data_IF_504728178986
#
_entry.id   IF_504728178986
#
_cell.length_a   1.000
_cell.length_b   1.000
_cell.length_c   1.000
_cell.angle_alpha   90.00
_cell.angle_beta   90.00
_cell.angle_gamma   90.00
#
_symmetry.space_group_name_H-M   'P 1'
#
loop_
_entity.id
_entity.type
_entity.pdbx_description
1 polymer ?
#
# COMPACT_ATOMS: atom_id res chain seq x y z
N UNK A 1 3.25 -5.89 48.65
CA UNK A 1 3.91 -5.58 47.34
C UNK A 1 3.07 -6.26 46.31
N UNK A 2 1.88 -5.83 45.15
CA UNK A 2 1.49 -6.92 44.43
C UNK A 2 2.29 -6.93 43.11
N UNK A 3 2.83 -8.17 43.13
CA UNK A 3 3.38 -8.61 41.35
C UNK A 3 2.43 -8.80 40.85
N UNK A 4 2.45 -7.51 39.89
CA UNK A 4 1.94 -7.71 38.69
C UNK A 4 2.46 -8.41 37.72
N UNK A 5 1.31 -9.41 37.60
CA UNK A 5 1.33 -10.63 36.98
C UNK A 5 1.77 -10.02 35.35
N UNK A 6 2.55 -10.74 34.55
CA UNK A 6 2.99 -10.58 33.13
C UNK A 6 1.44 -10.84 32.85
N UNK A 7 0.68 -10.47 31.62
CA UNK A 7 -0.18 -11.18 30.89
C UNK A 7 0.38 -11.85 29.90
N UNK A 8 -0.61 -13.26 29.66
CA UNK A 8 0.72 -14.29 28.93
C UNK A 8 0.13 -13.45 27.38
N UNK A 9 1.38 -13.01 26.70
CA UNK A 9 1.54 -12.64 25.10
C UNK A 9 0.67 -13.77 24.53
N UNK A 10 -0.19 -13.76 23.72
CA UNK A 10 -0.81 -15.07 22.58
C UNK A 10 0.07 -15.59 21.88
N UNK A 11 -0.17 -16.58 22.23
CA UNK A 11 1.04 -17.54 20.78
C UNK A 11 0.49 -17.32 19.47
N UNK A 12 1.86 -17.16 18.84
CA UNK A 12 2.04 -16.63 17.43
C UNK A 12 2.06 -17.76 16.84
N UNK A 13 1.00 -17.74 15.28
CA UNK A 13 1.34 -18.89 14.35
C UNK A 13 2.68 -19.42 13.84
N UNK A 14 4.04 -17.81 13.50
CA UNK A 14 4.83 -18.28 13.16
C UNK A 14 5.95 -17.65 14.12
N UNK A 15 6.23 -18.07 15.18
CA UNK A 15 6.96 -17.74 16.80
C UNK A 15 8.32 -17.02 16.23
N UNK A 16 9.03 -18.29 14.76
CA UNK A 16 10.25 -17.19 14.15
C UNK A 16 10.50 -16.15 13.92
N UNK A 17 8.93 -15.50 13.47
CA UNK A 17 9.09 -14.31 12.65
C UNK A 17 9.12 -12.98 14.32
N UNK A 18 9.04 -13.36 15.18
CA UNK A 18 8.52 -12.71 16.60
C UNK A 18 9.59 -11.27 16.13
N UNK A 19 10.78 -11.32 15.95
CA UNK A 19 12.19 -10.23 15.99
C UNK A 19 11.64 -9.43 14.30
N UNK A 20 10.83 -9.73 13.80
CA UNK A 20 10.38 -9.20 12.87
C UNK A 20 9.12 -8.14 12.76
N UNK A 21 8.11 -9.25 13.93
CA UNK A 21 7.06 -8.31 14.33
C UNK A 21 7.53 -6.81 15.26
N UNK A 22 8.63 -7.23 16.00
CA UNK A 22 8.68 -6.57 17.10
C UNK A 22 9.62 -5.67 16.41
N UNK A 23 10.18 -5.36 15.27
CA UNK A 23 10.76 -4.64 14.31
C UNK A 23 9.86 -3.53 14.20
N UNK A 24 8.63 -4.19 13.11
CA UNK A 24 7.46 -3.47 12.93
C UNK A 24 6.72 -2.42 13.51
N UNK A 25 6.59 -3.36 15.34
CA UNK A 25 5.64 -2.21 16.15
C UNK A 25 7.27 -1.47 16.46
N UNK A 26 7.97 -1.27 16.64
CA UNK A 26 8.81 -0.21 17.09
C UNK A 26 8.93 1.12 15.82
N UNK A 27 9.16 0.50 14.95
CA UNK A 27 9.13 1.07 13.48
C UNK A 27 7.90 2.04 13.14
N UNK A 28 6.95 1.57 13.08
CA UNK A 28 4.99 2.21 13.65
C UNK A 28 5.01 3.54 14.42
N UNK A 29 5.99 3.66 15.56
CA UNK A 29 6.00 4.46 16.10
C UNK A 29 6.40 6.02 15.49
N UNK A 30 7.06 6.12 14.43
CA UNK A 30 7.36 7.28 13.51
C UNK A 30 6.08 7.63 12.86
N UNK A 31 4.86 6.11 12.64
CA UNK A 31 3.62 6.62 11.30
C UNK A 31 2.93 7.97 12.07
N UNK A 32 2.43 8.66 13.45
CA UNK A 32 1.66 9.58 13.31
C UNK A 32 2.56 11.06 13.37
N UNK A 33 3.94 10.76 13.47
CA UNK A 33 4.20 11.99 12.87
C UNK A 33 4.33 12.05 11.17
N UNK A 34 3.99 11.37 10.37
CA UNK A 34 3.90 11.62 8.67
C UNK A 34 3.11 12.82 8.83
N UNK A 35 3.21 13.29 7.17
CA UNK A 35 2.45 14.51 7.32
C UNK A 35 1.39 14.14 6.91
N UNK A 36 0.71 12.85 6.15
CA UNK A 36 -0.34 12.45 5.94
C UNK A 36 -0.76 11.18 5.40
N UNK A 37 -1.86 10.86 4.79
CA UNK A 37 -2.15 9.40 4.34
C UNK A 37 -1.68 8.97 3.40
N UNK A 38 -1.04 9.54 2.70
CA UNK A 38 -0.25 9.12 1.91
C UNK A 38 1.00 8.77 1.89
N UNK A 39 1.76 9.30 2.48
CA UNK A 39 3.05 8.63 3.43
C UNK A 39 2.99 7.67 4.16
N UNK A 40 1.18 7.87 4.69
CA UNK A 40 1.23 6.78 5.92
C UNK A 40 0.67 5.22 4.85
N UNK A 41 0.45 5.33 3.96
CA UNK A 41 -0.14 4.47 3.15
C UNK A 41 0.90 3.52 2.11
N UNK A 42 2.04 4.60 1.95
CA UNK A 42 3.23 4.26 0.95
C UNK A 42 4.35 3.30 2.32
N UNK A 43 4.18 3.96 3.38
CA UNK A 43 5.55 3.70 4.74
C UNK A 43 4.76 2.11 4.71
N UNK A 44 3.29 1.77 4.94
CA UNK A 44 2.58 0.34 5.48
C UNK A 44 2.77 -0.54 4.01
N UNK A 45 2.67 -0.17 2.78
CA UNK A 45 2.66 -1.03 1.84
C UNK A 45 3.87 -1.19 1.60
N UNK A 46 5.31 -0.63 2.03
CA UNK A 46 6.63 -0.84 2.10
C UNK A 46 6.80 -2.10 3.21
N UNK A 47 5.60 -2.01 4.40
CA UNK A 47 6.11 -2.88 5.55
C UNK A 47 5.59 -4.39 5.27
N UNK A 48 4.31 -4.15 4.56
CA UNK A 48 3.39 -5.33 4.01
C UNK A 48 4.37 -6.15 2.64
N UNK A 49 4.86 -4.74 1.67
CA UNK A 49 5.95 -6.00 0.82
C UNK A 49 6.94 -6.71 1.01
N UNK A 50 7.60 -6.22 1.96
CA UNK A 50 8.89 -6.86 3.03
C UNK A 50 8.33 -8.06 3.15
N UNK A 51 7.24 -8.02 4.04
CA UNK A 51 6.40 -9.33 4.38
C UNK A 51 5.73 -10.59 3.57
N UNK A 52 5.23 -9.69 2.34
CA UNK A 52 4.82 -10.50 1.13
C UNK A 52 5.88 -11.33 0.60
N UNK A 53 7.10 -10.53 -0.22
CA UNK A 53 8.59 -11.28 -0.28
C UNK A 53 9.40 -12.46 0.59
N UNK A 54 8.85 -11.97 1.82
CA UNK A 54 9.57 -13.31 2.67
C UNK A 54 8.61 -14.32 2.85
N UNK A 55 7.56 -14.58 2.46
CA UNK A 55 6.88 -15.36 2.62
C UNK A 55 6.10 -15.84 0.97
N UNK A 56 6.87 -16.59 0.34
CA UNK A 56 6.11 -17.24 -0.76
C UNK A 56 4.25 -18.13 -0.73
N UNK A 57 4.65 -18.63 0.00
CA UNK A 57 3.49 -18.86 0.06
C UNK A 57 2.01 -18.27 1.07
N UNK A 58 0.82 -18.85 0.27
CA UNK A 58 -0.02 -17.79 0.43
C UNK A 58 -0.72 -18.23 1.87
N UNK A 59 -0.61 -19.33 2.93
CA UNK A 59 -0.74 -19.50 4.30
C UNK A 59 -0.17 -18.90 5.42
N UNK A 60 1.14 -18.80 4.52
CA UNK A 60 2.05 -18.27 5.97
C UNK A 60 1.77 -16.95 5.68
N UNK A 61 1.91 -16.26 4.98
CA UNK A 61 1.90 -14.86 4.05
C UNK A 61 0.52 -14.59 5.20
N UNK A 62 -0.89 -15.27 5.37
CA UNK A 62 -1.99 -15.04 6.11
C UNK A 62 -1.64 -15.16 7.50
N UNK A 63 -1.23 -16.32 7.70
CA UNK A 63 -0.32 -16.40 9.10
C UNK A 63 0.66 -14.94 10.16
N UNK A 64 1.09 -14.90 8.97
CA UNK A 64 2.25 -13.50 9.73
C UNK A 64 1.46 -12.32 9.61
N UNK A 65 0.19 -12.34 8.46
CA UNK A 65 -0.24 -10.84 8.68
C UNK A 65 -1.49 -11.19 10.21
N UNK A 66 -2.19 -12.07 10.54
CA UNK A 66 -2.59 -12.40 11.74
C UNK A 66 -1.75 -12.34 12.92
N UNK A 67 -0.50 -12.76 12.75
CA UNK A 67 0.39 -12.49 13.91
C UNK A 67 0.82 -11.04 14.02
N UNK A 68 1.24 -10.18 13.36
CA UNK A 68 1.59 -8.42 12.94
C UNK A 68 0.20 -8.01 13.65
N UNK A 69 -0.71 -8.71 13.42
CA UNK A 69 -2.17 -7.58 13.85
C UNK A 69 -2.22 -7.95 15.31
N UNK A 70 -2.20 -9.20 15.65
CA UNK A 70 -1.80 -9.51 17.08
C UNK A 70 -1.13 -8.79 17.88
N UNK A 71 0.31 -8.67 17.10
CA UNK A 71 1.65 -7.73 18.00
C UNK A 71 1.24 -6.39 18.25
N UNK A 72 0.53 -6.07 16.66
CA UNK A 72 0.52 -4.64 16.77
C UNK A 72 -0.38 -4.32 17.82
N UNK A 73 -1.61 -4.80 17.87
CA UNK A 73 -2.77 -4.74 19.31
C UNK A 73 -2.27 -5.01 20.17
N UNK A 74 -1.09 -5.98 20.87
CA UNK A 74 -0.74 -6.22 22.20
C UNK A 74 -0.04 -5.10 22.32
N UNK A 75 0.75 -4.51 21.22
CA UNK A 75 1.94 -3.22 21.65
C UNK A 75 0.88 -1.68 22.29
N UNK A 76 -0.81 -1.60 21.42
CA UNK A 76 -1.63 -0.69 22.11
C UNK A 76 -0.96 0.84 22.25
N UNK A 77 0.39 1.02 21.22
CA UNK A 77 0.78 2.37 21.09
C UNK A 77 0.13 3.13 19.82
N UNK A 78 0.28 4.38 19.98
CA UNK A 78 -0.50 5.58 18.51
C UNK A 78 0.25 4.81 17.53
N UNK A 79 1.22 4.59 17.20
CA UNK A 79 2.07 4.01 15.98
C UNK A 79 1.93 2.73 15.51
N UNK A 80 1.02 1.64 16.45
CA UNK A 80 0.57 0.46 16.49
C UNK A 80 -0.58 0.46 16.10
N UNK A 81 -1.54 1.80 16.52
CA UNK A 81 -3.17 1.69 15.88
C UNK A 81 -2.59 2.46 15.03
N UNK A 82 -2.08 3.30 14.16
CA UNK A 82 -1.88 3.83 12.75
C UNK A 82 -1.33 2.93 12.14
N UNK A 83 -0.88 1.85 12.24
CA UNK A 83 -0.20 0.82 11.02
C UNK A 83 -1.56 -0.12 11.01
N UNK A 84 -2.61 -0.39 12.56
CA UNK A 84 -4.04 -1.30 11.74
C UNK A 84 -4.68 -0.28 11.19
N UNK A 85 -5.01 0.61 11.38
CA UNK A 85 -6.01 1.56 10.28
C UNK A 85 -5.35 1.79 9.11
N UNK A 86 -3.77 1.57 9.42
CA UNK A 86 -3.79 1.83 7.44
C UNK A 86 -3.74 0.13 7.00
N UNK A 87 -3.85 -0.86 7.34
CA UNK A 87 -3.74 -2.15 6.96
C UNK A 87 -4.97 -2.25 6.76
N UNK A 88 -6.08 -2.07 7.46
CA UNK A 88 -7.31 -1.84 7.55
C UNK A 88 -7.77 -1.15 6.27
N UNK A 89 -7.31 -0.13 5.78
CA UNK A 89 -7.96 1.12 4.78
C UNK A 89 -6.93 -0.10 3.48
N UNK A 90 -5.88 -0.38 3.34
CA UNK A 90 -4.99 -0.33 1.89
C UNK A 90 -4.42 -2.16 2.02
N UNK A 91 -4.58 -2.53 3.41
CA UNK A 91 -4.15 -4.14 3.34
C UNK A 91 -4.48 -5.35 2.40
N UNK A 92 -4.44 -6.08 2.36
CA UNK A 92 -4.76 -7.59 1.76
C UNK A 92 -6.12 -7.89 2.08
N UNK A 93 -7.06 -8.52 1.39
CA UNK A 93 -8.76 -8.64 1.55
C UNK A 93 -8.94 -8.72 2.74
N UNK A 94 -8.05 -10.38 3.41
CA UNK A 94 -7.78 -10.93 4.38
C UNK A 94 -7.55 -10.32 5.54
N UNK A 95 -7.01 -9.99 5.93
CA UNK A 95 -6.40 -8.71 6.91
C UNK A 95 -7.35 -7.32 8.15
N UNK A 96 -8.20 -6.94 6.40
CA UNK A 96 -8.67 -5.32 6.70
C UNK A 96 -9.58 -5.70 7.81
N UNK A 97 -10.64 -6.75 7.89
CA UNK A 97 -11.41 -7.02 8.87
C UNK A 97 -10.90 -7.04 10.58
N UNK A 98 -9.78 -7.71 9.97
CA UNK A 98 -9.32 -7.38 11.46
C UNK A 98 -8.46 -6.84 12.26
N UNK A 99 -7.38 -6.13 11.42
CA UNK A 99 -7.23 -5.05 11.76
C UNK A 99 -7.55 -4.03 12.23
N UNK A 100 -9.15 -3.84 11.12
CA UNK A 100 -9.90 -2.43 11.56
C UNK A 100 -10.52 -2.60 12.94
N UNK A 101 -10.95 -4.09 13.25
CA UNK A 101 -11.13 -4.33 14.88
C UNK A 101 -10.40 -4.21 15.80
N UNK A 102 -9.11 -4.48 15.53
CA UNK A 102 -7.88 -4.62 16.20
C UNK A 102 -7.78 -3.19 16.60
N UNK A 103 -7.45 -1.93 15.58
CA UNK A 103 -7.66 -0.67 15.78
C UNK A 103 -8.81 0.13 16.43
N UNK A 104 -9.92 -0.71 16.26
CA UNK A 104 -11.12 0.10 16.98
C UNK A 104 -10.67 -0.43 18.60
N UNK A 105 -10.42 -1.60 19.17
CA UNK A 105 -10.15 -2.02 20.10
C UNK A 105 -9.64 -1.16 21.00
N UNK A 106 -8.58 0.00 20.17
CA UNK A 106 -7.29 0.83 21.40
C UNK A 106 -8.33 1.84 21.16
N UNK A 107 -9.69 1.74 21.11
CA UNK A 107 -9.81 3.47 21.75
C UNK A 107 -9.51 4.31 22.20
N UNK A 108 -8.80 4.29 23.54
CA UNK A 108 -7.76 4.98 24.67
C UNK A 108 -6.91 5.26 24.26
N UNK A 109 -5.93 4.91 22.92
CA UNK A 109 -5.14 5.56 22.17
C UNK A 109 -5.53 6.63 21.23
N UNK A 110 -4.47 7.81 21.20
CA UNK A 110 -4.36 9.06 20.24
C UNK A 110 -4.63 8.65 18.93
N UNK A 111 -5.31 9.40 18.53
CA UNK A 111 -5.49 9.42 16.67
C UNK A 111 -4.34 9.98 16.10
N UNK A 112 -3.81 9.50 15.00
CA UNK A 112 -3.08 10.71 13.92
C UNK A 112 -4.26 11.57 13.49
N UNK A 113 -4.03 12.83 12.72
CA UNK A 113 -5.05 13.82 12.33
C UNK A 113 -5.18 13.13 11.11
N UNK A 114 -4.76 12.58 10.14
CA UNK A 114 -4.48 11.98 8.57
C UNK A 114 -5.43 10.53 9.04
N UNK A 115 -5.83 9.58 9.95
CA UNK A 115 -6.27 8.37 9.93
C UNK A 115 -7.80 8.17 9.47
N UNK A 116 -8.42 9.50 9.35
CA UNK A 116 -9.60 9.36 8.87
C UNK A 116 -9.91 9.27 7.34
N UNK A 117 -8.82 10.02 6.42
CA UNK A 117 -8.87 9.74 5.40
C UNK A 117 -7.96 8.79 4.72
N UNK A 118 -7.64 7.65 5.39
CA UNK A 118 -6.61 6.28 4.67
C UNK A 118 -7.77 5.72 4.05
N UNK A 119 -7.13 5.69 2.69
CA UNK A 119 -7.73 4.69 1.77
C UNK A 119 -8.88 5.31 1.24
N UNK A 120 -9.43 6.47 1.56
CA UNK A 120 -10.42 7.59 1.17
C UNK A 120 -9.71 8.52 -0.48
N UNK A 121 -10.04 7.52 -1.62
CA UNK A 121 -9.34 8.48 -2.79
C UNK A 121 -10.28 8.53 -3.46
N UNK A 122 -10.08 9.34 -4.56
CA UNK A 122 -11.12 9.63 -5.61
C UNK A 122 -10.35 9.19 -6.37
N UNK A 123 -10.59 8.30 -7.93
CA UNK A 123 -9.92 8.12 -9.03
C UNK A 123 -9.86 9.81 -9.69
N UNK A 124 -8.62 10.28 -10.22
CA UNK A 124 -8.74 11.36 -11.57
C UNK A 124 -8.44 10.64 -12.78
N UNK A 125 -7.65 11.03 -13.88
CA UNK A 125 -7.11 10.85 -14.72
C UNK A 125 -6.63 9.70 -14.84
N UNK A 126 -6.57 8.77 -15.99
CA UNK A 126 -5.52 7.48 -16.37
C UNK A 126 -4.79 8.34 -18.08
N UNK A 127 -3.45 7.45 -17.78
CA UNK A 127 -2.47 7.76 -19.34
C UNK A 127 -2.39 6.03 -19.38
N UNK A 128 -2.03 5.79 -20.67
CA UNK A 128 -1.03 4.78 -21.32
C UNK A 128 -0.08 5.39 -21.53
N UNK A 129 1.17 5.23 -21.23
CA UNK A 129 2.53 5.60 -21.92
C UNK A 129 2.96 4.55 -22.60
N UNK A 130 3.54 4.76 -23.82
CA UNK A 130 4.50 3.51 -24.66
C UNK A 130 5.46 4.47 -25.30
N UNK A 131 7.02 3.63 -24.32
CA UNK A 131 7.81 4.33 -24.76
C UNK A 131 8.89 3.64 -25.79
N UNK A 132 8.34 2.51 -26.43
CA UNK A 132 9.00 1.63 -27.10
C UNK A 132 8.17 0.81 -27.68
N UNK A 133 7.87 0.02 -28.77
CA UNK A 133 6.95 -1.30 -29.14
C UNK A 133 7.49 -2.44 -27.88
N UNK A 134 8.72 -2.61 -27.61
CA UNK A 134 9.17 -3.37 -26.70
C UNK A 134 9.31 -3.12 -25.31
N UNK A 135 9.27 -1.98 -24.33
CA UNK A 135 9.23 -1.50 -23.53
C UNK A 135 8.16 -1.91 -22.70
N UNK A 136 6.63 -2.19 -23.24
CA UNK A 136 5.53 -2.44 -22.62
C UNK A 136 5.10 -1.23 -22.25
N UNK A 137 3.87 -1.59 -21.50
CA UNK A 137 3.10 -0.85 -20.96
C UNK A 137 2.85 -0.20 -19.50
N UNK A 138 2.93 1.53 -19.83
CA UNK A 138 3.36 2.16 -18.63
C UNK A 138 1.68 2.55 -18.38
N UNK A 139 0.96 2.23 -17.01
CA UNK A 139 -0.24 2.85 -16.83
C UNK A 139 -0.34 3.90 -15.75
N UNK A 140 -0.88 4.65 -15.90
CA UNK A 140 -0.69 5.75 -14.89
C UNK A 140 -1.38 6.28 -14.43
N UNK A 141 -2.40 6.57 -13.30
CA UNK A 141 -3.92 6.62 -12.70
C UNK A 141 -3.42 7.67 -11.92
N UNK A 142 -4.22 8.83 -11.83
CA UNK A 142 -4.52 9.79 -10.64
C UNK A 142 -5.11 9.25 -9.67
N UNK A 143 -5.01 9.97 -8.38
CA UNK A 143 -5.80 9.83 -7.15
C UNK A 143 -5.56 11.19 -6.44
N UNK A 144 -6.83 11.49 -5.46
CA UNK A 144 -6.97 12.62 -4.99
C UNK A 144 -7.61 12.11 -3.31
N UNK A 145 -7.46 12.41 -2.30
CA UNK A 145 -8.11 12.15 -1.11
C UNK A 145 -9.54 13.20 -0.94
N UNK A 146 -10.20 12.68 -0.47
CA UNK A 146 -11.88 13.01 -1.21
C UNK A 146 -11.59 14.90 -0.10
N UNK A 147 -11.03 14.80 1.24
CA UNK A 147 -11.24 15.93 1.91
C UNK A 147 -10.27 17.25 1.82
N UNK A 148 -9.01 16.63 0.50
CA UNK A 148 -8.06 17.32 0.74
C UNK A 148 -7.44 18.22 -0.64
N UNK A 149 -9.03 18.51 -1.68
CA UNK A 149 -8.39 19.31 -2.04
C UNK A 149 -7.50 18.98 -3.34
N UNK A 150 -6.49 19.83 -3.70
CA UNK A 150 -5.14 19.59 -4.25
C UNK A 150 -4.35 19.50 -3.58
N UNK A 151 -4.16 19.25 -2.61
CA UNK A 151 -3.29 18.78 -0.86
C UNK A 151 -3.35 17.26 -1.38
N UNK A 152 -2.75 16.45 -1.84
CA UNK A 152 -3.08 14.88 -1.47
C UNK A 152 -3.20 14.40 -3.03
N UNK A 153 -3.16 15.02 -4.18
CA UNK A 153 -2.97 14.35 -5.21
C UNK A 153 -1.56 13.42 -5.42
N UNK A 154 -1.85 12.75 -6.26
CA UNK A 154 -0.43 11.58 -6.29
C UNK A 154 -1.45 10.73 -7.37
N UNK A 155 -0.27 9.94 -7.75
CA UNK A 155 -0.25 9.25 -9.52
C UNK A 155 -0.07 7.59 -8.84
N UNK A 156 -0.45 6.59 -9.28
CA UNK A 156 -0.20 5.14 -9.28
C UNK A 156 0.52 4.88 -10.78
N UNK A 157 1.52 4.57 -10.80
CA UNK A 157 2.51 4.56 -12.39
C UNK A 157 2.97 2.84 -11.98
N UNK A 158 2.46 2.13 -12.75
CA UNK A 158 2.46 0.70 -13.03
C UNK A 158 3.18 0.46 -14.06
N UNK A 159 4.67 -0.34 -14.82
CA UNK A 159 5.15 -1.20 -15.88
C UNK A 159 4.54 -2.59 -16.41
N UNK A 160 4.03 -2.22 -17.08
CA UNK A 160 3.57 -3.47 -17.46
C UNK A 160 5.00 -4.17 -18.08
N UNK A 161 4.93 -5.51 -18.67
CA UNK A 161 5.62 -6.02 -19.69
C UNK A 161 4.63 -6.81 -20.67
N UNK A 162 5.46 -7.17 -21.76
CA UNK A 162 4.40 -8.30 -22.69
C UNK A 162 3.77 -9.18 -21.66
N UNK A 163 2.27 -9.43 -21.79
CA UNK A 163 1.83 -10.35 -21.26
C UNK A 163 1.21 -9.96 -20.20
N UNK A 164 1.27 -8.54 -19.75
CA UNK A 164 0.61 -7.78 -18.53
C UNK A 164 1.51 -8.14 -17.39
N UNK A 165 2.54 -8.82 -17.23
CA UNK A 165 3.77 -9.45 -16.29
C UNK A 165 4.03 -7.91 -15.66
N UNK A 166 4.10 -7.87 -14.08
CA UNK A 166 3.99 -6.65 -13.81
C UNK A 166 5.55 -6.24 -13.21
N UNK A 167 6.74 -4.99 -13.89
CA UNK A 167 7.69 -4.83 -13.89
C UNK A 167 8.25 -3.75 -12.78
N UNK A 168 7.20 -2.92 -12.37
CA UNK A 168 7.47 -1.87 -11.57
C UNK A 168 6.28 -1.14 -11.17
N UNK A 169 6.26 -1.01 -9.48
CA UNK A 169 4.89 -0.29 -9.30
C UNK A 169 5.72 1.04 -8.23
N UNK A 170 5.13 2.23 -8.57
CA UNK A 170 5.36 3.42 -8.23
C UNK A 170 4.13 4.13 -7.94
N UNK A 171 4.47 5.08 -6.79
CA UNK A 171 3.75 6.32 -6.39
C UNK A 171 4.25 7.64 -6.59
N UNK A 172 3.48 7.73 -7.05
CA UNK A 172 4.31 9.48 -7.25
C UNK A 172 3.52 10.49 -6.50
N UNK A 173 4.06 11.32 -5.59
CA UNK A 173 3.56 12.59 -5.47
C UNK A 173 3.82 13.61 -6.07
N UNK A 174 4.48 14.20 -7.02
CA UNK A 174 4.30 15.48 -7.59
C UNK A 174 4.06 15.02 -9.16
N UNK A 175 2.67 14.55 -9.50
CA UNK A 175 2.14 14.45 -10.64
C UNK A 175 2.45 15.46 -11.74
N UNK A 176 2.26 16.97 -11.38
CA UNK A 176 2.74 17.84 -11.78
C UNK A 176 4.46 17.61 -12.76
N UNK A 177 5.13 17.22 -11.68
CA UNK A 177 6.76 17.22 -12.31
C UNK A 177 6.61 16.12 -13.52
N UNK A 178 5.86 14.76 -13.30
CA UNK A 178 6.18 13.52 -13.69
C UNK A 178 5.34 13.83 -15.14
N UNK A 179 4.02 14.36 -15.42
CA UNK A 179 3.49 14.75 -16.50
C UNK A 179 3.98 15.68 -17.41
N UNK A 180 4.95 16.31 -16.97
CA UNK A 180 5.91 17.68 -17.51
C UNK A 180 7.05 16.42 -18.26
N UNK A 181 7.47 15.41 -17.26
CA UNK A 181 8.55 14.62 -17.85
C UNK A 181 7.89 13.99 -18.73
N UNK A 182 7.31 13.53 -18.89
CA UNK A 182 6.26 12.45 -19.68
C UNK A 182 5.96 13.81 -21.01
N UNK A 183 5.33 14.89 -21.15
CA UNK A 183 5.56 15.93 -22.55
C UNK A 183 6.88 15.86 -23.11
N UNK A 184 7.93 16.16 -22.25
CA UNK A 184 9.11 16.20 -22.78
C UNK A 184 9.80 14.96 -23.47
N UNK A 185 9.50 14.07 -22.87
CA UNK A 185 9.58 12.66 -23.40
C UNK A 185 8.63 12.32 -24.81
N UNK A 186 7.49 12.68 -24.89
CA UNK A 186 6.46 12.84 -26.19
C UNK A 186 7.45 14.16 -27.40
N UNK A 187 7.58 14.38 -26.54
CA UNK A 187 8.14 16.37 -27.65
C UNK A 187 9.47 15.60 -28.31
N UNK A 188 10.36 15.02 -27.41
CA UNK A 188 11.62 13.62 -28.24
C UNK A 188 11.61 12.94 -29.05
N UNK A 189 10.08 12.58 -29.17
CA UNK A 189 9.57 10.96 -29.98
C UNK A 189 10.08 9.58 -29.26
N UNK A 190 10.29 9.84 -27.40
CA UNK A 190 10.80 8.92 -27.08
C UNK A 190 9.35 8.11 -26.32
N UNK A 191 8.44 8.53 -26.35
CA UNK A 191 6.99 8.14 -25.92
C UNK A 191 5.91 8.23 -26.80
N UNK A 192 4.78 7.75 -26.51
CA UNK A 192 3.22 8.03 -26.88
C UNK A 192 2.77 8.00 -25.22
N UNK A 193 1.94 9.16 -25.14
CA UNK A 193 0.98 9.26 -24.35
C UNK A 193 -0.92 9.48 -24.47
N UNK A 194 -1.13 8.86 -24.21
CA UNK A 194 -3.07 8.57 -24.50
C UNK A 194 -3.68 8.55 -23.17
N UNK A 195 -4.50 9.18 -23.28
CA UNK A 195 -5.72 8.79 -22.51
C UNK A 195 -6.29 7.34 -22.31
N UNK A 196 -6.58 7.01 -21.07
CA UNK A 196 -7.44 5.41 -21.24
C UNK A 196 -8.12 5.58 -20.38
N UNK A 197 -9.12 4.74 -20.50
CA UNK A 197 -10.46 4.43 -19.94
C UNK A 197 -10.16 4.33 -18.45
N UNK A 198 -10.32 4.80 -17.20
CA UNK A 198 -10.13 4.47 -16.03
C UNK A 198 -10.77 2.88 -15.77
N UNK A 199 -11.88 2.57 -16.03
CA UNK A 199 -12.16 1.18 -15.80
C UNK A 199 -11.61 0.07 -16.84
N UNK A 200 -11.19 0.24 -17.94
CA UNK A 200 -10.35 -0.56 -18.67
C UNK A 200 -8.53 -0.56 -17.73
N UNK A 201 -8.32 0.12 -17.48
CA UNK A 201 -7.24 0.20 -16.62
C UNK A 201 -7.15 -0.26 -15.54
N UNK A 202 -8.35 -0.03 -14.68
CA UNK A 202 -8.85 -0.63 -13.58
C UNK A 202 -8.71 -2.42 -13.20
N UNK A 203 -9.76 -2.68 -14.93
CA UNK A 203 -9.88 -4.21 -14.98
C UNK A 203 -8.18 -4.83 -14.96
N UNK A 204 -7.38 -4.05 -16.08
CA UNK A 204 -6.11 -4.53 -16.42
C UNK A 204 -5.47 -4.63 -15.51
N UNK A 205 -4.94 -3.61 -14.23
CA UNK A 205 -4.21 -3.75 -13.14
C UNK A 205 -4.88 -4.55 -12.06
N UNK A 206 -6.03 -5.16 -11.77
CA UNK A 206 -6.29 -5.87 -11.15
C UNK A 206 -6.06 -7.55 -11.39
N UNK A 207 -6.32 -7.85 -12.78
CA UNK A 207 -5.52 -9.11 -13.22
C UNK A 207 -3.58 -9.24 -13.06
N UNK A 208 -3.45 -8.23 -13.22
CA UNK A 208 -2.38 -7.93 -13.21
C UNK A 208 -1.52 -8.21 -11.86
N UNK A 209 -1.96 -7.54 -11.10
CA UNK A 209 -1.26 -7.17 -9.29
C UNK A 209 -2.14 -8.09 -8.39
N UNK A 210 -3.63 -8.87 -8.85
CA UNK A 210 -3.82 -9.94 -7.89
C UNK A 210 -3.13 -11.54 -8.32
N UNK A 211 -2.23 -11.56 -9.12
CA UNK A 211 -1.78 -12.89 -9.76
C UNK A 211 -1.18 -13.52 -8.56
N UNK A 212 -1.24 -14.59 -8.51
CA UNK A 212 -0.33 -15.79 -7.66
C UNK A 212 1.19 -15.86 -7.76
N UNK A 213 1.67 -15.09 -8.62
CA UNK A 213 3.39 -15.62 -8.62
C UNK A 213 4.45 -14.62 -8.15
N UNK A 214 5.39 -14.73 -7.49
CA UNK A 214 6.49 -13.63 -7.43
C UNK A 214 6.54 -12.30 -8.22
N UNK A 215 6.45 -11.43 -7.65
CA UNK A 215 6.69 -9.86 -8.11
C UNK A 215 8.15 -9.75 -8.24
N UNK A 216 8.72 -8.74 -9.02
CA UNK A 216 9.98 -8.19 -9.17
C UNK A 216 9.80 -7.34 -7.75
N UNK A 217 11.41 -7.15 -7.02
CA UNK A 217 11.23 -6.33 -6.20
C UNK A 217 10.82 -5.38 -6.29
N UNK A 218 10.84 -4.33 -6.98
CA UNK A 218 10.77 -3.26 -7.71
C UNK A 218 8.95 -2.90 -7.02
N UNK A 219 8.09 -4.34 -7.64
CA UNK A 219 6.88 -3.96 -7.30
C UNK A 219 6.52 -3.93 -5.74
N UNK A 220 7.01 -4.70 -4.93
CA UNK A 220 6.36 -4.66 -3.14
C UNK A 220 5.98 -4.03 -2.51
N UNK A 221 7.41 -2.55 -2.85
CA UNK A 221 7.33 -1.10 -1.97
C UNK A 221 5.52 -0.99 -2.02
N UNK A 222 5.08 -0.75 -3.60
CA UNK A 222 3.92 0.15 -3.32
C UNK A 222 2.69 -0.83 -3.64
N UNK A 223 2.52 -2.59 -3.44
CA UNK A 223 1.97 -3.34 -3.81
C UNK A 223 0.58 -3.66 -3.39
N UNK A 224 0.58 -3.23 -1.99
CA UNK A 224 -1.09 -3.23 -1.09
C UNK A 224 -1.44 -1.82 -1.47
N UNK A 225 -1.01 -0.66 -1.73
CA UNK A 225 -1.11 0.49 -2.60
C UNK A 225 -1.77 -0.02 -3.46
N UNK A 226 -1.38 -0.29 -4.56
CA UNK A 226 -1.43 -0.28 -5.83
C UNK A 226 -2.51 -1.44 -6.09
N UNK A 227 -2.64 -2.60 -5.41
CA UNK A 227 -4.08 -3.46 -5.41
C UNK A 227 -5.26 -2.75 -4.90
N UNK A 228 -5.34 -1.53 -3.75
CA UNK A 228 -6.07 -0.89 -3.57
C UNK A 228 -6.34 0.51 -4.29
N UNK A 229 -5.75 1.04 -5.04
CA UNK A 229 -5.54 1.81 -5.83
C UNK A 229 -6.55 1.04 -7.22
N UNK A 230 -6.27 0.57 -7.40
CA UNK A 230 -6.44 -0.88 -8.87
C UNK A 230 -8.18 -0.78 -8.27
N UNK A 231 -8.45 -1.05 -6.98
CA UNK A 231 -9.68 -1.77 -7.24
C UNK A 231 -10.38 -0.49 -7.22
N UNK A 232 -10.26 1.03 -6.98
CA UNK A 232 -11.28 2.26 -7.18
C UNK A 232 -11.35 2.65 -8.49
N UNK A 233 -10.71 1.72 -9.71
CA UNK A 233 -11.00 2.30 -10.62
C UNK A 233 -12.47 0.98 -11.65
N UNK A 234 -13.37 1.62 -11.09
CA UNK A 234 -14.39 1.15 -11.68
C UNK A 234 -15.38 1.95 -12.72
#
# INVERSE_FOLDING_TARGET
>A
MSATRPVPRPPLTLPALREVYGAFVREAGALPSLPGPLQAEVWTSARLGSLEAAAPHAEGRRAALGDLITCLRAAATPGARAFLRALAAIGPVEGRRAAGRAAGALGGVAAAAWEGSLGRVVPGQAWLIQEGPLDGDRLVCEFRYEESGTTGLHALAVRLAYGDVPGEVVVVGDVPALMTAARRAMQAELCVVQPYNAAAVGARLRAALDGAGPFPEDCYPALALARHRASLLV
#
